data_IF_256420300312
#
_entry.id   IF_256420300312
#
_cell.length_a   1.000
_cell.length_b   1.000
_cell.length_c   1.000
_cell.angle_alpha   90.00
_cell.angle_beta   90.00
_cell.angle_gamma   90.00
#
_symmetry.space_group_name_H-M   'P 1'
#
loop_
_entity.id
_entity.type
_entity.pdbx_description
1 polymer ?
#
# COMPACT_ATOMS: atom_id res chain seq x y z
N UNK A 1 23.40 7.83 6.69
CA UNK A 1 24.18 8.16 5.31
C UNK A 1 22.95 7.81 4.25
N UNK A 2 22.83 8.59 3.65
CA UNK A 2 21.38 8.46 2.54
C UNK A 2 21.31 7.96 1.38
N UNK A 3 20.12 7.36 0.81
CA UNK A 3 20.81 6.84 -0.44
C UNK A 3 20.66 7.87 -1.20
N UNK A 4 21.42 7.98 -2.61
CA UNK A 4 21.68 8.95 -3.47
C UNK A 4 20.37 9.02 -4.17
N UNK A 5 19.65 9.99 -4.80
CA UNK A 5 18.62 10.35 -5.18
C UNK A 5 19.34 10.57 -7.04
N UNK A 6 18.84 9.43 -7.11
CA UNK A 6 19.20 10.05 -9.05
C UNK A 6 17.70 10.50 -10.06
N UNK A 7 18.18 10.92 -10.66
CA UNK A 7 17.13 11.30 -11.64
C UNK A 7 15.49 10.45 -11.78
N UNK A 8 15.95 9.38 -12.17
CA UNK A 8 14.91 8.01 -12.24
C UNK A 8 14.58 7.93 -11.05
N UNK A 9 14.83 7.66 -9.67
CA UNK A 9 14.99 7.09 -8.21
C UNK A 9 13.65 8.48 -7.99
N UNK A 10 14.25 9.72 -8.49
CA UNK A 10 13.06 10.92 -8.28
C UNK A 10 11.47 10.81 -8.74
N UNK A 11 11.40 10.00 -10.31
CA UNK A 11 10.54 10.01 -10.65
C UNK A 11 9.77 8.77 -10.17
N UNK A 12 11.15 7.65 -9.48
CA UNK A 12 9.38 6.52 -9.03
C UNK A 12 9.29 7.03 -7.95
N UNK A 13 9.85 8.18 -6.82
CA UNK A 13 9.32 8.54 -5.94
C UNK A 13 7.99 9.07 -6.30
N UNK A 14 8.13 10.21 -7.27
CA UNK A 14 6.98 11.17 -7.37
C UNK A 14 5.74 10.07 -7.31
N UNK A 15 5.97 9.16 -8.30
CA UNK A 15 4.38 8.38 -8.80
C UNK A 15 3.99 7.27 -7.55
N UNK A 16 5.08 6.98 -6.51
CA UNK A 16 4.83 6.35 -5.84
C UNK A 16 3.62 7.35 -4.70
N UNK A 17 4.52 8.68 -4.66
CA UNK A 17 3.60 9.38 -3.15
C UNK A 17 2.21 9.70 -4.15
N UNK A 18 2.07 9.90 -5.26
CA UNK A 18 1.31 10.48 -6.24
C UNK A 18 -0.39 9.17 -5.94
N UNK A 19 -0.07 8.08 -5.78
CA UNK A 19 -0.40 6.93 -6.20
C UNK A 19 -0.92 6.65 -4.77
N UNK A 20 -2.94 6.75 -5.55
CA UNK A 20 -3.63 6.81 -4.34
C UNK A 20 -4.30 4.57 -4.42
N UNK A 21 -4.03 4.35 -5.53
CA UNK A 21 -3.91 2.62 -5.39
C UNK A 21 -3.28 1.70 -5.07
N UNK A 22 -2.13 1.88 -4.22
CA UNK A 22 -1.28 0.61 -3.97
C UNK A 22 -0.36 0.27 -5.12
N UNK A 23 -0.10 0.65 -5.81
CA UNK A 23 0.13 -0.27 -7.17
C UNK A 23 1.86 -1.11 -7.08
N UNK A 24 1.67 -2.46 -7.90
CA UNK A 24 2.72 -3.04 -7.90
C UNK A 24 3.73 -2.62 -8.46
N UNK A 25 4.90 -3.69 -8.16
CA UNK A 25 5.92 -3.05 -9.20
C UNK A 25 5.75 -2.89 -10.73
N UNK A 26 5.10 -3.87 -11.31
CA UNK A 26 4.96 -3.66 -12.97
C UNK A 26 4.21 -2.39 -13.17
N UNK A 27 3.15 -2.40 -12.16
CA UNK A 27 1.91 -0.96 -12.26
C UNK A 27 3.29 0.26 -12.01
N UNK A 28 3.91 0.56 -11.46
CA UNK A 28 4.81 1.17 -10.56
C UNK A 28 5.80 1.36 -12.23
N UNK A 29 6.30 0.42 -12.85
CA UNK A 29 7.15 0.35 -14.45
C UNK A 29 6.27 1.04 -14.95
N UNK A 30 5.26 0.59 -15.54
CA UNK A 30 4.36 1.33 -16.37
C UNK A 30 4.20 2.45 -16.23
N UNK A 31 4.18 2.81 -15.21
CA UNK A 31 3.65 4.36 -14.76
C UNK A 31 5.07 5.50 -14.64
N UNK A 32 5.94 4.82 -14.58
CA UNK A 32 7.23 5.85 -14.50
C UNK A 32 8.19 5.36 -15.59
N UNK A 33 7.82 4.87 -16.48
CA UNK A 33 8.19 4.62 -18.12
C UNK A 33 7.14 5.39 -18.56
N UNK A 34 6.45 5.85 -18.43
CA UNK A 34 5.71 6.96 -19.14
C UNK A 34 6.22 8.48 -19.24
N UNK A 35 6.73 8.28 -17.58
CA UNK A 35 7.14 10.04 -17.35
C UNK A 35 8.84 9.96 -18.08
N UNK A 36 9.30 8.43 -17.85
CA UNK A 36 10.71 9.00 -18.42
C UNK A 36 11.06 7.37 -18.73
N UNK A 37 11.04 7.14 -20.23
CA UNK A 37 10.95 6.15 -21.37
C UNK A 37 12.26 4.85 -21.15
N UNK A 38 13.53 5.94 -20.29
CA UNK A 38 14.82 5.56 -19.80
C UNK A 38 14.83 4.07 -18.87
N UNK A 39 13.69 3.94 -17.86
CA UNK A 39 13.65 3.55 -17.05
C UNK A 39 13.05 2.09 -16.84
N UNK A 40 13.80 1.28 -16.58
CA UNK A 40 13.91 -0.34 -17.19
C UNK A 40 13.09 -0.62 -15.96
N UNK A 41 12.40 -1.97 -15.94
CA UNK A 41 12.06 -2.38 -15.00
C UNK A 41 12.46 -3.09 -14.17
N UNK A 42 14.15 -3.41 -13.90
CA UNK A 42 15.57 -3.60 -13.56
C UNK A 42 15.71 -2.46 -12.32
N UNK A 43 15.20 -1.22 -12.75
CA UNK A 43 15.72 -0.07 -12.00
C UNK A 43 14.53 0.01 -11.01
N UNK A 44 13.02 -0.10 -11.56
CA UNK A 44 11.85 -0.07 -10.62
C UNK A 44 12.51 -1.03 -9.35
N UNK A 45 12.34 -2.32 -10.10
CA UNK A 45 13.27 -3.28 -8.79
C UNK A 45 14.06 -2.90 -7.45
N UNK A 46 15.19 -2.57 -8.61
CA UNK A 46 15.92 -2.17 -7.05
C UNK A 46 15.38 -0.86 -6.51
N UNK A 47 15.38 0.48 -6.97
CA UNK A 47 14.64 1.31 -6.37
C UNK A 47 13.25 1.24 -5.21
N UNK A 48 12.28 0.71 -5.90
CA UNK A 48 11.62 -0.46 -4.75
C UNK A 48 12.31 -0.62 -3.72
N UNK A 49 13.24 -1.64 -3.78
CA UNK A 49 14.00 -2.64 -2.66
C UNK A 49 15.00 -1.64 -1.87
N UNK A 50 15.60 -0.73 -2.23
CA UNK A 50 15.99 0.56 -1.97
C UNK A 50 15.09 1.68 -0.82
N UNK A 51 14.07 2.13 -0.77
CA UNK A 51 13.33 2.46 -0.80
C UNK A 51 12.50 1.74 0.85
N UNK A 52 12.16 0.68 0.20
CA UNK A 52 11.66 -0.12 1.44
C UNK A 52 12.65 -0.35 2.45
N UNK A 53 13.79 -0.68 1.94
CA UNK A 53 15.12 -1.04 3.13
C UNK A 53 15.17 0.63 4.09
N UNK A 54 15.21 1.58 3.11
CA UNK A 54 15.16 2.61 3.94
C UNK A 54 13.96 3.53 4.90
N UNK A 55 12.78 2.83 5.16
CA UNK A 55 11.99 2.79 5.17
C UNK A 55 11.07 4.29 5.03
N UNK A 56 11.52 4.26 3.43
CA UNK A 56 10.10 5.45 3.00
C UNK A 56 9.40 4.78 2.24
N UNK A 57 9.11 3.57 2.09
CA UNK A 57 7.94 3.46 1.80
C UNK A 57 7.51 2.00 2.38
N UNK A 58 6.19 1.70 2.25
CA UNK A 58 5.88 0.25 3.13
C UNK A 58 5.47 -1.17 2.17
N UNK A 59 6.08 -2.07 2.20
CA UNK A 59 5.43 -3.26 1.31
C UNK A 59 3.65 -3.65 1.82
N UNK A 60 2.76 -3.94 1.19
CA UNK A 60 2.06 -4.45 1.84
C UNK A 60 1.59 -6.44 0.97
N UNK A 61 1.88 -7.70 1.53
CA UNK A 61 1.39 -8.35 0.92
C UNK A 61 0.24 -9.03 1.60
N UNK A 62 -1.18 -8.70 0.08
CA UNK A 62 -2.16 -8.98 0.85
C UNK A 62 -2.41 -10.39 0.05
N UNK A 63 -3.72 -11.05 0.27
CA UNK A 63 -4.05 -12.66 -0.17
C UNK A 63 -4.01 -12.82 -1.63
N UNK A 64 -3.90 -11.81 -2.10
CA UNK A 64 -4.39 -11.60 -3.80
C UNK A 64 -2.95 -11.81 -4.47
N UNK A 65 -2.14 -12.47 -3.67
CA UNK A 65 -0.49 -13.11 -4.21
C UNK A 65 0.66 -11.99 -4.90
N UNK A 66 0.20 -10.26 -4.59
CA UNK A 66 0.88 -9.36 -5.01
C UNK A 66 1.36 -8.50 -3.95
N UNK A 67 2.19 -8.42 -4.06
CA UNK A 67 3.25 -7.32 -3.56
C UNK A 67 2.47 -5.78 -3.50
N UNK A 68 2.40 -4.90 -3.08
CA UNK A 68 2.12 -3.44 -3.13
C UNK A 68 2.65 -2.32 -2.31
N UNK A 69 2.75 -1.23 -3.00
CA UNK A 69 3.78 -0.27 -1.92
C UNK A 69 2.85 0.59 -2.09
N UNK A 70 3.32 1.87 -0.97
CA UNK A 70 2.68 2.84 -0.64
C UNK A 70 3.91 3.90 0.08
N UNK A 71 3.74 5.13 -0.34
CA UNK A 71 4.79 5.99 0.82
C UNK A 71 4.10 5.62 2.52
N UNK A 72 5.21 5.99 3.24
CA UNK A 72 5.02 5.42 4.41
C UNK A 72 3.73 6.39 5.07
N UNK A 73 2.81 6.36 5.72
CA UNK A 73 1.46 7.67 5.96
C UNK A 73 1.86 7.57 7.30
N UNK A 74 1.61 9.27 7.65
CA UNK A 74 2.08 9.55 8.85
C UNK A 74 0.92 8.60 9.67
N UNK A 75 -0.35 8.63 9.33
CA UNK A 75 -1.35 8.14 10.14
C UNK A 75 -1.63 6.54 9.48
N UNK A 76 -1.91 5.87 11.06
CA UNK A 76 -2.49 4.21 10.60
C UNK A 76 -3.44 3.81 9.80
N UNK A 77 -3.40 3.46 9.25
CA UNK A 77 -4.57 3.09 7.82
C UNK A 77 -5.04 1.83 7.91
N UNK A 78 -5.83 1.17 7.73
CA UNK A 78 -6.61 -0.19 7.68
C UNK A 78 -6.88 -0.37 6.01
N UNK A 79 -7.01 -1.48 5.56
CA UNK A 79 -7.14 -1.90 4.33
C UNK A 79 -8.45 -2.62 4.19
N UNK A 80 -9.39 -2.57 2.95
CA UNK A 80 -9.99 -3.69 2.64
C UNK A 80 -9.70 -3.58 1.17
N UNK A 81 -9.58 -5.10 1.15
CA UNK A 81 -9.26 -5.48 -0.94
C UNK A 81 -10.40 -6.09 -1.12
N UNK A 82 -10.55 -5.68 -2.41
CA UNK A 82 -11.83 -5.72 -3.24
C UNK A 82 -10.96 -7.32 -4.11
N UNK A 83 -11.80 -8.09 -3.86
CA UNK A 83 -11.08 -9.57 -3.95
C UNK A 83 -11.37 -9.61 -5.95
N UNK A 84 -12.34 -9.05 -5.95
CA UNK A 84 -12.73 -8.97 -7.56
C UNK A 84 -11.53 -8.12 -8.40
N UNK A 85 -11.95 -6.97 -8.41
CA UNK A 85 -10.16 -6.40 -8.75
C UNK A 85 -8.99 -6.20 -8.41
N UNK A 86 -9.28 -6.60 -7.04
CA UNK A 86 -7.69 -5.99 -6.50
C UNK A 86 -7.51 -4.60 -5.92
N UNK A 87 -8.49 -3.60 -6.12
CA UNK A 87 -8.36 -2.81 -5.56
C UNK A 87 -8.05 -2.76 -4.13
N UNK A 88 -7.74 -1.49 -3.57
CA UNK A 88 -7.26 -1.43 -2.16
C UNK A 88 -8.28 0.01 -1.50
N UNK A 89 -9.10 -0.15 0.01
CA UNK A 89 -9.64 0.97 0.10
C UNK A 89 -9.10 1.02 1.37
N UNK A 90 -8.66 2.05 1.63
CA UNK A 90 -7.72 2.55 3.11
C UNK A 90 -9.02 3.21 3.71
N UNK A 91 -9.19 3.10 5.32
CA UNK A 91 -10.29 3.28 5.72
C UNK A 91 -9.59 3.32 7.14
N UNK A 92 -10.07 3.93 7.77
CA UNK A 92 -9.98 4.07 9.18
C UNK A 92 -10.98 4.37 10.11
N UNK A 93 -10.96 3.32 11.20
CA UNK A 93 -12.54 4.15 12.41
C UNK A 93 -12.15 3.87 13.48
N UNK A 94 -12.49 4.92 14.57
CA UNK A 94 -12.07 5.37 15.74
C UNK A 94 -12.93 4.17 16.59
N UNK A 95 -14.11 3.21 16.15
CA UNK A 95 -14.75 1.96 16.95
C UNK A 95 -13.42 0.85 17.13
N UNK A 96 -13.20 0.88 15.72
CA UNK A 96 -12.16 -0.58 15.93
C UNK A 96 -11.01 -0.37 16.77
N UNK A 97 -10.23 0.80 16.51
CA UNK A 97 -9.39 1.50 17.65
C UNK A 97 -9.30 0.96 18.37
N UNK A 98 -10.61 1.22 19.49
CA UNK A 98 -10.67 1.94 20.65
C UNK A 98 -11.06 0.14 21.05
N UNK A 99 -12.00 -0.68 20.32
CA UNK A 99 -12.00 -1.93 20.66
C UNK A 99 -10.85 -3.07 20.53
N UNK A 100 -9.85 -2.30 19.60
CA UNK A 100 -8.84 -3.59 19.79
C UNK A 100 -7.61 -3.29 21.07
N UNK A 101 -7.88 -1.56 21.51
CA UNK A 101 -6.94 -1.08 22.71
C UNK A 101 -7.75 -1.94 23.79
N UNK A 102 -9.36 -1.86 23.87
CA UNK A 102 -9.59 -2.90 25.29
C UNK A 102 -9.94 -3.73 24.76
N UNK A 103 -10.11 -4.56 24.36
CA UNK A 103 -9.49 -5.86 24.02
C UNK A 103 -7.57 -6.23 24.32
N UNK A 104 -6.79 -6.03 23.88
CA UNK A 104 -5.71 -5.88 24.52
C UNK A 104 -5.05 -5.57 26.08
N UNK A 105 -5.92 -5.01 26.47
CA UNK A 105 -5.49 -4.34 27.66
C UNK A 105 -6.76 -5.28 28.60
N UNK A 106 -7.60 -5.96 28.07
CA UNK A 106 -8.28 -7.17 28.78
C UNK A 106 -6.86 -8.07 29.15
N UNK A 107 -6.65 -8.39 28.18
CA UNK A 107 -5.41 -9.45 27.89
C UNK A 107 -4.30 -9.38 29.02
N UNK A 108 -4.12 -8.07 28.87
CA UNK A 108 -3.04 -7.62 30.06
C UNK A 108 -2.04 -6.73 28.96
N UNK A 109 -2.15 -6.36 27.79
CA UNK A 109 -1.17 -5.79 27.18
C UNK A 109 -1.84 -4.55 26.92
N UNK A 110 -0.55 -3.48 26.47
CA UNK A 110 -0.43 -2.21 26.02
C UNK A 110 -0.46 -2.20 24.46
N UNK A 111 -1.96 -2.31 23.41
CA UNK A 111 -1.13 -2.29 22.05
C UNK A 111 -0.32 -1.23 21.36
N UNK A 112 0.57 -1.68 20.63
CA UNK A 112 1.66 -1.22 20.03
C UNK A 112 1.30 -0.33 18.59
N UNK A 113 0.87 -1.61 18.02
CA UNK A 113 0.46 -0.90 16.87
C UNK A 113 -0.16 -2.84 16.49
N UNK A 114 -1.03 -2.57 14.89
CA UNK A 114 -2.07 -3.89 14.98
C UNK A 114 -1.97 -3.76 12.85
N UNK A 115 -2.19 -4.72 12.34
CA UNK A 115 -2.63 -4.67 10.84
C UNK A 115 -4.57 -5.04 10.87
N UNK A 116 -4.67 -4.62 9.91
CA UNK A 116 -6.20 -5.07 10.15
C UNK A 116 -6.43 -5.08 8.57
N UNK A 117 -6.75 -6.38 7.17
CA UNK A 117 -7.14 -6.22 6.61
C UNK A 117 -8.04 -6.79 6.21
N UNK A 118 -8.86 -6.72 5.99
CA UNK A 118 -10.48 -6.65 4.79
C UNK A 118 -10.71 -7.20 3.90
N UNK A 119 -11.34 -8.48 3.66
CA UNK A 119 -10.93 -9.25 2.12
C UNK A 119 -12.36 -9.35 2.02
N UNK A 120 -13.29 -8.62 0.60
CA UNK A 120 -14.52 -8.50 0.59
C UNK A 120 -14.90 -8.56 -0.73
N UNK A 121 -16.00 -8.72 -1.51
CA UNK A 121 -16.19 -8.41 -2.61
C UNK A 121 -17.75 -7.62 -2.91
N UNK A 122 -17.66 -6.87 -3.73
CA UNK A 122 -18.62 -5.67 -3.70
C UNK A 122 -20.05 -5.97 -3.24
N UNK A 123 -20.89 -5.43 -2.75
CA UNK A 123 -22.43 -5.70 -3.03
C UNK A 123 -23.01 -5.44 -4.05
N UNK A 124 -24.29 -6.60 -4.24
CA UNK A 124 -25.28 -6.45 -5.64
C UNK A 124 -25.47 -5.20 -5.92
N UNK A 125 -25.86 -4.50 -4.95
CA UNK A 125 -26.68 -3.44 -4.80
C UNK A 125 -26.70 -2.37 -5.60
N UNK A 126 -26.45 -1.53 -5.84
CA UNK A 126 -26.13 -0.30 -6.27
C UNK A 126 -25.82 -0.77 -7.66
N UNK A 127 -24.56 -0.28 -7.09
CA UNK A 127 -23.99 0.09 -8.14
C UNK A 127 -23.41 -0.66 -9.30
N UNK A 128 -24.02 -2.12 -8.68
CA UNK A 128 -23.02 -3.34 -9.13
C UNK A 128 -24.19 -3.81 -9.95
N UNK A 129 -24.13 -3.97 -11.37
CA UNK A 129 -25.56 -4.60 -12.27
C UNK A 129 -25.46 -5.63 -11.94
N UNK A 130 -26.39 -6.20 -11.18
CA UNK A 130 -26.28 -7.50 -10.64
C UNK A 130 -25.77 -8.41 -12.35
N UNK A 131 -24.69 -9.16 -12.18
CA UNK A 131 -24.40 -9.75 -13.45
C UNK A 131 -24.03 -11.36 -12.99
#
# INVERSE_FOLDING_TARGET
>A
MGMRMTEQRRVIARVLDGAADHPDVEELYRRSSAVDDRISISTVYRTVKLFEDAGIIERHDFRDGRSRYETMPEDHHDHLINLRTGEVTEFRNEKIEKLQEAIARELGFQLVDHRLELYGIPLESKDEPSS
#
